data_IF_121679147293
#
_entry.id   IF_121679147293
#
_cell.length_a   1.000
_cell.length_b   1.000
_cell.length_c   1.000
_cell.angle_alpha   90.00
_cell.angle_beta   90.00
_cell.angle_gamma   90.00
#
_symmetry.space_group_name_H-M   'P 1'
#
loop_
_entity.id
_entity.type
_entity.pdbx_description
1 polymer ?
#
# COMPACT_ATOMS: atom_id res chain seq x y z
N UNK A 1 -11.31 0.99 20.76
CA UNK A 1 -11.19 1.18 19.08
C UNK A 1 -9.87 1.70 19.01
N UNK A 2 -9.37 1.51 18.27
CA UNK A 2 -8.17 2.60 17.68
C UNK A 2 -8.73 2.95 16.65
N UNK A 3 -8.13 4.46 16.52
CA UNK A 3 -8.16 5.07 15.32
C UNK A 3 -7.06 6.17 15.06
N UNK A 4 -6.92 6.52 13.67
CA UNK A 4 -6.05 7.50 13.19
C UNK A 4 -6.64 8.40 11.69
N UNK A 5 -5.86 9.76 11.88
CA UNK A 5 -6.33 10.45 10.84
C UNK A 5 -4.69 10.52 9.99
N UNK A 6 -5.61 9.24 9.01
CA UNK A 6 -3.94 9.51 7.48
C UNK A 6 -3.79 10.48 7.13
N UNK A 7 -4.15 11.80 7.05
CA UNK A 7 -4.31 12.83 6.51
C UNK A 7 -3.02 13.87 7.23
N UNK A 8 -3.63 13.45 8.70
CA UNK A 8 -2.30 14.28 9.46
C UNK A 8 -1.18 13.40 10.69
N UNK A 9 -1.48 12.15 10.44
CA UNK A 9 -0.48 11.65 11.01
C UNK A 9 0.88 11.86 10.64
N UNK A 10 1.70 11.68 11.66
CA UNK A 10 3.73 12.32 11.32
C UNK A 10 3.71 10.51 10.94
N UNK A 11 4.34 10.33 9.52
CA UNK A 11 4.70 9.28 9.09
C UNK A 11 5.78 9.55 8.32
N UNK A 12 7.22 9.27 8.63
CA UNK A 12 8.58 9.41 8.36
C UNK A 12 8.07 8.76 6.50
N UNK A 13 9.30 9.63 5.96
CA UNK A 13 9.12 9.64 4.49
C UNK A 13 9.80 7.78 4.16
N UNK A 14 9.07 7.06 3.06
CA UNK A 14 9.47 5.69 2.94
C UNK A 14 9.60 4.94 3.67
N UNK A 15 9.20 4.77 5.11
CA UNK A 15 9.04 3.99 5.96
C UNK A 15 7.58 3.29 6.29
N UNK A 16 6.99 2.14 5.90
CA UNK A 16 5.85 1.81 6.02
C UNK A 16 5.80 1.98 8.11
N UNK A 17 4.61 2.30 7.92
CA UNK A 17 4.13 2.31 9.66
C UNK A 17 2.62 1.44 10.00
N UNK A 18 2.95 0.00 10.13
CA UNK A 18 2.05 -0.55 10.47
C UNK A 18 1.01 -0.20 12.18
N UNK A 19 -0.17 0.25 11.76
CA UNK A 19 -1.04 0.78 12.27
C UNK A 19 -1.74 -0.67 12.94
N UNK A 20 -2.10 -1.66 12.53
CA UNK A 20 -3.04 -2.63 13.37
C UNK A 20 -2.77 -3.73 12.29
N UNK A 21 -2.11 -5.39 13.06
CA UNK A 21 -1.93 -5.89 12.23
C UNK A 21 -2.69 -7.27 13.24
N UNK A 22 -3.36 -8.23 12.80
CA UNK A 22 -3.88 -9.07 13.43
C UNK A 22 -3.43 -10.47 12.27
N UNK A 23 -2.95 -11.65 13.03
CA UNK A 23 -2.62 -12.81 12.40
C UNK A 23 -3.86 -13.54 11.75
N UNK A 24 -3.94 -13.79 10.66
CA UNK A 24 -5.44 -14.40 9.96
C UNK A 24 -6.32 -13.67 9.50
N UNK A 25 -5.35 -12.09 10.04
CA UNK A 25 -6.75 -11.47 9.39
C UNK A 25 -6.83 -10.00 8.11
N UNK A 26 -6.43 -8.82 8.47
CA UNK A 26 -5.47 -7.87 7.83
C UNK A 26 -4.60 -7.40 8.66
N UNK A 27 -3.76 -6.64 7.85
CA UNK A 27 -2.41 -5.65 8.10
C UNK A 27 -2.86 -4.84 7.48
N UNK A 28 -2.75 -3.47 8.29
CA UNK A 28 -3.03 -2.27 7.70
C UNK A 28 -2.07 -1.27 7.86
N UNK A 29 -1.36 -0.53 7.02
CA UNK A 29 -0.18 0.01 7.32
C UNK A 29 -0.42 1.53 6.49
N UNK A 30 0.17 2.44 6.72
CA UNK A 30 0.18 3.51 6.11
C UNK A 30 1.60 3.74 5.45
N UNK A 31 1.78 4.48 4.32
CA UNK A 31 3.40 5.13 3.60
C UNK A 31 2.71 6.42 3.32
N UNK A 32 4.15 6.95 3.69
CA UNK A 32 4.51 8.59 3.05
C UNK A 32 5.29 8.32 1.69
N UNK A 33 5.00 8.78 0.68
CA UNK A 33 5.73 8.66 -0.40
C UNK A 33 6.11 10.10 -1.05
N UNK A 34 7.24 10.61 -0.48
CA UNK A 34 7.31 11.72 -1.65
C UNK A 34 7.31 12.20 -3.06
N UNK A 35 6.88 13.67 -3.09
CA UNK A 35 7.20 13.51 -5.15
C UNK A 35 8.14 12.91 -5.49
N UNK A 36 8.25 12.38 -6.56
CA UNK A 36 8.60 12.01 -7.38
C UNK A 36 9.00 10.40 -7.17
N UNK A 37 9.23 10.26 -6.05
CA UNK A 37 9.75 8.74 -5.36
C UNK A 37 8.66 7.36 -5.96
N UNK A 38 9.58 6.53 -5.67
CA UNK A 38 8.29 5.02 -6.02
C UNK A 38 8.62 4.25 -5.11
N UNK A 39 7.36 3.18 -5.07
CA UNK A 39 7.95 1.70 -4.75
C UNK A 39 8.15 1.08 -5.85
N UNK A 40 9.38 0.16 -5.82
CA UNK A 40 9.81 0.07 -7.11
C UNK A 40 9.06 -1.54 -7.73
N UNK A 41 8.63 -2.00 -8.94
CA UNK A 41 8.39 -3.30 -8.88
C UNK A 41 8.50 -4.18 -7.90
N UNK A 42 7.62 -4.62 -7.43
CA UNK A 42 7.23 -5.90 -6.03
C UNK A 42 5.59 -6.76 -6.33
N UNK A 43 5.85 -7.46 -5.38
CA UNK A 43 4.70 -8.32 -5.34
C UNK A 43 5.00 -8.38 -3.93
N UNK A 44 3.30 -9.02 -3.56
CA UNK A 44 3.32 -9.49 -2.28
C UNK A 44 2.28 -10.69 -1.82
N UNK A 45 2.40 -11.40 -0.98
CA UNK A 45 1.61 -12.60 -1.01
C UNK A 45 0.00 -12.23 -0.93
N UNK A 46 -0.19 -11.23 -0.05
CA UNK A 46 -1.88 -11.06 0.27
C UNK A 46 -2.14 -10.38 -1.13
N UNK A 47 -3.87 -10.43 -0.71
CA UNK A 47 -4.01 -9.30 -1.87
C UNK A 47 -4.11 -7.74 -1.21
N UNK A 48 -3.83 -6.74 -2.12
CA UNK A 48 -3.57 -5.18 -1.49
C UNK A 48 -4.61 -4.43 -1.98
N UNK A 49 -5.05 -3.91 -1.02
CA UNK A 49 -5.50 -2.88 -1.34
C UNK A 49 -4.92 -1.45 -0.85
N UNK A 50 -5.19 -0.53 -1.82
CA UNK A 50 -4.08 0.73 -1.63
C UNK A 50 -5.27 2.03 -1.97
N UNK A 51 -5.44 2.74 -0.92
CA UNK A 51 -5.72 4.32 -1.05
C UNK A 51 -4.75 4.95 -0.80
N UNK A 52 -5.53 6.20 -2.32
CA UNK A 52 -4.70 7.17 -2.09
C UNK A 52 -5.46 7.96 -1.29
N UNK A 53 -5.06 8.65 -0.16
CA UNK A 53 -5.22 9.66 1.23
C UNK A 53 -4.88 11.23 0.91
N UNK A 54 -3.92 11.14 0.30
CA UNK A 54 -3.40 12.62 -0.47
C UNK A 54 -2.52 12.57 -1.38
N UNK A 55 -2.48 13.58 -2.23
CA UNK A 55 -1.25 13.57 -3.16
C UNK A 55 -1.87 12.88 -4.68
N UNK A 56 -0.98 12.59 -5.24
CA UNK A 56 -1.32 11.86 -6.81
C UNK A 56 -0.33 10.60 -6.81
N UNK A 57 -0.76 10.01 -7.16
CA UNK A 57 0.12 8.27 -7.45
C UNK A 57 -0.23 8.00 -9.06
N UNK A 58 0.65 7.41 -9.61
CA UNK A 58 0.50 6.37 -10.93
C UNK A 58 0.79 5.23 -10.46
N UNK A 59 0.23 4.10 -10.87
CA UNK A 59 0.12 2.55 -10.43
C UNK A 59 0.32 2.07 -11.73
N UNK A 60 1.33 1.03 -11.96
CA UNK A 60 2.08 0.41 -13.06
C UNK A 60 1.43 -1.83 -12.92
N UNK A 61 1.02 -2.10 -13.57
CA UNK A 61 1.17 -3.32 -13.24
C UNK A 61 1.42 -4.09 -14.80
N UNK A 62 2.59 -5.11 -14.29
CA UNK A 62 3.10 -5.75 -15.02
C UNK A 62 3.50 -4.79 -16.24
N UNK A 63 3.91 -3.80 -16.09
CA UNK A 63 4.54 -2.80 -17.19
C UNK A 63 3.10 -2.40 -18.62
N UNK A 64 2.04 -3.22 -18.24
CA UNK A 64 1.11 -2.65 -19.36
C UNK A 64 0.21 -1.73 -19.13
N UNK A 65 -0.93 -1.96 -17.82
CA UNK A 65 -1.56 -1.27 -17.26
C UNK A 65 -1.12 0.50 -16.79
N UNK A 66 -1.51 1.05 -17.08
CA UNK A 66 -1.16 2.82 -15.66
C UNK A 66 -2.63 2.89 -15.40
N UNK A 67 -2.43 3.49 -14.30
CA UNK A 67 -3.40 4.38 -13.70
C UNK A 67 -3.10 5.42 -12.95
N UNK A 68 -3.79 6.66 -12.93
CA UNK A 68 -3.04 8.15 -12.05
C UNK A 68 -4.39 8.05 -11.37
N UNK A 69 -4.59 8.74 -10.40
CA UNK A 69 -5.31 9.16 -9.16
C UNK A 69 -4.80 9.83 -8.11
N UNK A 70 -5.63 10.87 -7.59
CA UNK A 70 -5.39 11.63 -6.11
C UNK A 70 -5.94 11.14 -5.30
N UNK A 71 -6.77 11.89 -4.14
CA UNK A 71 -7.40 11.35 -2.91
C UNK A 71 -8.67 10.76 -3.31
N UNK A 72 -8.58 9.58 -2.73
CA UNK A 72 -9.93 8.70 -2.91
C UNK A 72 -9.65 7.38 -3.83
N UNK A 73 -8.64 7.10 -4.88
CA UNK A 73 -8.37 6.15 -5.44
C UNK A 73 -8.32 4.97 -4.75
N UNK A 74 -9.11 3.71 -5.38
CA UNK A 74 -8.68 2.73 -4.75
C UNK A 74 -8.16 1.84 -5.93
N UNK A 75 -6.85 1.24 -5.32
CA UNK A 75 -6.41 0.20 -6.27
C UNK A 75 -6.11 -1.78 -5.63
N UNK A 76 -6.38 -2.34 -6.31
CA UNK A 76 -6.77 -3.34 -5.85
C UNK A 76 -5.76 -4.33 -6.31
N UNK A 77 -4.67 -5.65 -5.83
CA UNK A 77 -3.76 -6.11 -6.34
C UNK A 77 -3.93 -7.68 -6.24
N UNK A 78 -3.74 -8.29 -7.28
CA UNK A 78 -4.12 -10.07 -6.67
C UNK A 78 -3.23 -10.87 -5.90
N UNK A 79 -2.89 -11.36 -5.19
CA UNK A 79 -1.64 -11.66 -4.74
C UNK A 79 -0.78 -12.10 -5.66
N UNK A 80 0.29 -11.74 -5.47
CA UNK A 80 1.59 -12.08 -6.01
C UNK A 80 1.85 -10.95 -7.30
N UNK A 81 0.78 -10.67 -7.47
CA UNK A 81 0.67 -9.34 -8.91
C UNK A 81 1.65 -8.68 -8.65
N UNK A 82 3.20 -8.39 -9.96
CA UNK A 82 3.60 -7.04 -9.68
C UNK A 82 3.48 -6.27 -10.25
N UNK A 83 3.85 -5.17 -9.54
CA UNK A 83 2.95 -3.92 -8.88
C UNK A 83 3.99 -2.63 -9.15
N UNK A 84 3.85 -1.71 -8.97
CA UNK A 84 5.04 -0.19 -9.69
C UNK A 84 3.96 1.15 -9.20
N UNK A 85 4.49 1.72 -7.92
CA UNK A 85 3.77 2.83 -7.42
C UNK A 85 4.18 3.97 -7.68
N UNK A 86 4.29 5.15 -8.42
CA UNK A 86 4.92 6.03 -8.16
C UNK A 86 4.29 7.23 -7.29
N UNK A 87 5.04 8.33 -6.88
CA UNK A 87 4.44 9.61 -6.33
C UNK A 87 4.34 10.93 -7.27
N UNK A 88 3.16 10.96 -8.14
CA UNK A 88 3.67 12.69 -9.11
C UNK A 88 3.58 13.72 -8.16
N UNK A 89 3.12 13.22 -7.09
CA UNK A 89 3.22 14.83 -6.01
C UNK A 89 3.07 13.89 -4.85
N UNK A 90 3.36 14.75 -3.78
CA UNK A 90 3.88 14.47 -1.75
C UNK A 90 2.79 13.21 -1.81
N UNK A 91 2.44 12.10 -1.38
CA UNK A 91 1.88 11.64 -1.42
C UNK A 91 1.33 10.55 -0.10
N UNK A 92 -0.07 10.41 0.31
CA UNK A 92 -0.26 9.47 1.36
C UNK A 92 -0.75 8.11 1.16
N UNK A 93 -0.44 7.23 1.50
CA UNK A 93 -1.47 6.09 1.02
C UNK A 93 -1.57 5.14 2.32
N UNK A 94 -2.73 5.06 2.13
CA UNK A 94 -2.92 3.29 2.91
C UNK A 94 -3.32 1.91 2.07
N UNK A 95 -2.53 1.10 2.61
CA UNK A 95 -2.39 -0.28 2.34
C UNK A 95 -2.88 -1.01 3.26
N UNK A 96 -3.81 -2.11 2.60
CA UNK A 96 -4.11 -2.91 3.53
C UNK A 96 -4.39 -4.54 2.96
N UNK A 97 -3.26 -5.07 3.51
CA UNK A 97 -2.92 -6.74 2.93
C UNK A 97 -3.98 -7.97 3.82
N UNK A 98 -4.63 -8.90 2.73
CA UNK A 98 -5.27 -9.45 3.94
C UNK A 98 -5.22 -11.16 2.86
N UNK A 99 -5.71 -12.03 3.44
CA UNK A 99 -5.55 -12.56 4.76
C UNK A 99 -3.96 -12.60 5.37
N UNK A 100 -3.55 -11.77 6.50
CA UNK A 100 -2.05 -11.63 7.02
C UNK A 100 -1.65 -12.96 8.09
N UNK A 101 -0.37 -13.36 7.86
CA UNK A 101 -0.17 -13.38 6.65
C UNK A 101 -0.53 -14.05 4.82
N UNK A 102 -0.41 -13.76 3.86
CA UNK A 102 -1.03 -14.08 3.01
C UNK A 102 -0.32 -15.85 2.52
N UNK A 103 -0.71 -16.83 1.92
CA UNK A 103 -0.18 -18.26 1.40
C UNK A 103 0.78 -17.69 0.80
N UNK A 104 2.27 -18.68 0.84
CA UNK A 104 2.97 -19.03 0.51
C UNK A 104 4.45 -17.54 1.29
N UNK A 105 3.67 -16.55 2.17
CA UNK A 105 4.34 -15.74 2.87
C UNK A 105 5.24 -16.47 4.17
N UNK A 106 6.37 -16.06 4.06
CA UNK A 106 7.20 -16.62 4.82
C UNK A 106 6.42 -17.02 6.71
N UNK A 107 6.12 -16.04 7.17
CA UNK A 107 5.52 -15.78 7.86
C UNK A 107 3.94 -16.66 8.43
N UNK A 108 3.74 -17.09 7.21
CA UNK A 108 2.40 -18.35 6.92
C UNK A 108 2.61 -20.13 7.26
N UNK A 109 3.77 -20.42 7.83
CA UNK A 109 4.41 -20.92 8.09
C UNK A 109 4.38 -21.29 9.89
N UNK A 110 3.23 -22.66 10.13
CA UNK A 110 3.58 -22.58 11.85
C UNK A 110 4.56 -23.38 12.08
#
# INVERSE_FOLDING_TARGET
>A
MEHWDLSTLDVEPHKPQVLHSTRGEARSITLHLPAGEELQDHQVHERAHVVVIAGEIEVEVDGAEVVTGGPGLLAVFDPNERHEVRARSDARLLLVLAPWPGPGHPGARD
#
